data_IF_448658903219
#
_entry.id   IF_448658903219
#
_cell.length_a   1.000
_cell.length_b   1.000
_cell.length_c   1.000
_cell.angle_alpha   90.00
_cell.angle_beta   90.00
_cell.angle_gamma   90.00
#
_symmetry.space_group_name_H-M   'P 1'
#
loop_
_entity.id
_entity.type
_entity.pdbx_description
1 polymer ?
#
# COMPACT_ATOMS: atom_id res chain seq x y z
N UNK A 1 -9.37 45.84 -14.18
CA UNK A 1 -10.10 44.64 -13.78
C UNK A 1 -9.27 43.86 -12.56
N UNK A 2 -9.86 44.58 -11.46
CA UNK A 2 -9.52 43.34 -10.24
C UNK A 2 -9.77 42.16 -10.57
N UNK A 3 -9.45 41.36 -10.86
CA UNK A 3 -9.59 39.77 -10.78
C UNK A 3 -9.25 39.36 -8.98
N UNK A 4 -10.71 38.56 -8.71
CA UNK A 4 -11.10 38.26 -7.42
C UNK A 4 -9.86 37.16 -6.90
N UNK A 5 -8.75 37.83 -6.18
CA UNK A 5 -8.26 36.59 -5.56
C UNK A 5 -8.91 35.70 -4.57
N UNK A 6 -10.58 35.43 -4.14
CA UNK A 6 -11.04 35.10 -3.44
C UNK A 6 -11.51 33.42 -3.75
N UNK A 7 -10.85 33.61 -4.86
CA UNK A 7 -11.85 31.57 -5.70
C UNK A 7 -10.12 31.20 -5.13
N UNK A 8 -9.32 31.34 -4.73
CA UNK A 8 -8.17 30.18 -4.63
C UNK A 8 -7.85 29.36 -3.18
N UNK A 9 -8.52 29.86 -2.22
CA UNK A 9 -9.01 28.98 -0.76
C UNK A 9 -9.58 27.59 -1.14
N UNK A 10 -9.70 27.08 -2.00
CA UNK A 10 -10.21 25.95 -2.51
C UNK A 10 -9.81 24.96 -1.08
N UNK A 11 -10.04 24.64 0.05
CA UNK A 11 -9.51 23.74 0.52
C UNK A 11 -8.98 23.08 0.47
N UNK A 12 -7.57 22.84 0.56
CA UNK A 12 -6.75 21.71 0.58
C UNK A 12 -6.88 20.98 1.68
N UNK A 13 -7.96 19.97 2.25
CA UNK A 13 -8.40 19.83 2.90
C UNK A 13 -7.12 18.85 3.59
N UNK A 14 -6.92 18.63 5.23
CA UNK A 14 -5.80 17.98 5.56
C UNK A 14 -5.27 16.58 5.62
N UNK A 15 -3.97 16.36 5.12
CA UNK A 15 -3.66 15.13 4.97
C UNK A 15 -3.04 14.66 6.71
N UNK A 16 -3.65 13.47 7.08
CA UNK A 16 -3.67 12.73 8.23
C UNK A 16 -2.63 11.76 7.84
N UNK A 17 -1.60 11.58 8.39
CA UNK A 17 -0.69 10.04 8.48
C UNK A 17 -0.57 9.31 9.97
N UNK A 18 -0.87 8.27 9.59
CA UNK A 18 -0.47 7.27 10.83
C UNK A 18 -0.07 5.98 10.61
N UNK A 19 0.76 5.45 11.59
CA UNK A 19 1.00 4.56 11.49
C UNK A 19 0.05 3.02 11.93
N UNK A 20 0.47 1.80 11.61
CA UNK A 20 0.10 0.38 12.05
C UNK A 20 1.24 -0.44 12.32
N UNK A 21 1.18 -0.69 13.49
CA UNK A 21 2.09 -1.70 14.06
C UNK A 21 2.14 -2.88 13.53
N UNK A 22 2.83 -4.04 13.07
CA UNK A 22 2.89 -5.38 12.62
C UNK A 22 3.66 -6.07 13.68
N UNK A 23 3.20 -6.92 14.15
CA UNK A 23 4.50 -7.61 14.71
C UNK A 23 4.79 -8.70 13.55
N UNK A 24 6.11 -9.60 13.73
CA UNK A 24 6.22 -10.55 13.20
C UNK A 24 6.05 -11.86 13.97
N UNK A 25 5.45 -12.79 13.36
CA UNK A 25 5.76 -14.24 13.72
C UNK A 25 7.29 -14.26 14.13
N UNK A 26 7.50 -15.38 14.56
CA UNK A 26 9.02 -16.23 15.11
C UNK A 26 9.24 -16.48 13.82
N UNK A 27 8.25 -17.17 12.73
CA UNK A 27 9.00 -17.64 11.56
C UNK A 27 9.34 -16.80 10.96
N UNK A 28 9.11 -15.24 10.96
CA UNK A 28 9.50 -14.45 9.99
C UNK A 28 10.61 -13.31 10.74
N UNK A 29 10.81 -13.46 12.20
CA UNK A 29 11.52 -12.89 13.06
C UNK A 29 13.29 -14.11 12.50
N UNK A 30 13.24 -15.08 12.04
CA UNK A 30 13.99 -15.84 12.34
C UNK A 30 14.29 -15.73 10.48
N UNK A 31 13.44 -15.95 9.75
CA UNK A 31 13.79 -15.48 8.32
C UNK A 31 14.28 -14.31 7.66
N UNK A 32 14.09 -13.40 8.23
CA UNK A 32 14.71 -12.01 8.60
C UNK A 32 16.15 -12.08 9.18
N UNK A 33 16.71 -12.08 9.95
CA UNK A 33 17.93 -12.04 10.44
C UNK A 33 19.01 -13.36 9.54
N UNK A 34 18.15 -14.45 9.43
CA UNK A 34 18.82 -15.25 8.61
C UNK A 34 19.14 -14.29 6.75
N UNK A 35 18.44 -13.77 6.25
CA UNK A 35 18.73 -13.01 5.20
C UNK A 35 19.42 -11.61 5.51
N UNK A 36 19.04 -11.04 6.77
CA UNK A 36 19.63 -9.70 7.22
C UNK A 36 21.28 -10.27 6.82
N UNK A 37 21.62 -11.24 7.71
CA UNK A 37 23.31 -11.56 8.04
C UNK A 37 24.46 -12.57 7.26
N UNK A 38 23.25 -13.31 6.80
CA UNK A 38 23.55 -14.16 5.34
C UNK A 38 23.23 -14.27 4.21
N UNK A 39 22.69 -13.14 4.18
CA UNK A 39 21.94 -12.92 2.76
C UNK A 39 21.32 -14.26 1.53
N UNK A 40 20.57 -15.53 2.78
CA UNK A 40 20.30 -16.28 2.50
C UNK A 40 19.41 -16.55 3.74
N UNK A 41 18.14 -17.67 3.31
CA UNK A 41 16.93 -18.08 4.26
C UNK A 41 16.78 -19.66 3.52
N UNK A 42 16.45 -20.64 4.11
CA UNK A 42 16.22 -21.57 4.43
C UNK A 42 14.27 -21.79 4.58
N UNK A 43 13.19 -21.87 4.07
CA UNK A 43 12.15 -21.81 4.53
C UNK A 43 11.44 -23.15 3.66
N UNK A 44 10.75 -23.85 4.62
CA UNK A 44 10.12 -25.04 4.57
C UNK A 44 11.04 -26.20 2.74
N UNK A 45 12.12 -26.56 3.26
CA UNK A 45 13.24 -26.84 2.55
C UNK A 45 13.47 -26.33 1.67
N UNK A 46 13.58 -25.51 0.82
CA UNK A 46 13.68 -24.32 -0.48
C UNK A 46 14.38 -22.85 0.33
N UNK A 47 15.50 -22.75 -0.49
CA UNK A 47 16.27 -21.62 -0.20
C UNK A 47 15.70 -20.04 -1.17
N UNK A 48 16.26 -19.40 -0.05
CA UNK A 48 15.99 -18.13 -0.81
C UNK A 48 17.22 -17.00 -0.87
N UNK A 49 18.13 -16.94 -1.68
CA UNK A 49 19.45 -16.12 -1.90
C UNK A 49 19.04 -15.11 -2.31
N UNK A 50 20.00 -14.23 -1.73
CA UNK A 50 20.08 -12.60 -2.12
C UNK A 50 21.56 -12.44 -2.79
N UNK A 51 21.67 -11.92 -4.00
CA UNK A 51 22.68 -11.77 -4.68
C UNK A 51 23.78 -10.72 -5.04
N UNK A 52 22.87 -9.41 -4.39
CA UNK A 52 23.25 -8.36 -3.68
C UNK A 52 22.49 -7.69 -3.19
N UNK A 53 22.54 -6.11 -2.27
CA UNK A 53 21.99 -5.39 -1.40
C UNK A 53 20.60 -4.98 -2.10
N UNK A 54 20.59 -5.02 -3.05
CA UNK A 54 18.99 -4.87 -3.61
C UNK A 54 18.09 -5.79 -3.71
N UNK A 55 18.65 -7.01 -3.68
CA UNK A 55 17.61 -8.26 -4.01
C UNK A 55 17.77 -8.32 -2.40
N UNK A 56 18.53 -8.30 -1.38
CA UNK A 56 18.31 -8.72 0.10
C UNK A 56 17.57 -7.65 0.75
N UNK A 57 17.19 -6.52 0.01
CA UNK A 57 16.18 -5.34 0.33
C UNK A 57 14.80 -5.49 -0.04
N UNK A 58 14.53 -6.46 -1.10
CA UNK A 58 13.79 -6.81 -2.00
C UNK A 58 13.66 -8.31 -0.79
N UNK A 59 13.75 -9.03 -0.76
CA UNK A 59 13.92 -10.20 0.23
C UNK A 59 13.18 -10.16 1.52
N UNK A 60 13.63 -9.07 2.34
CA UNK A 60 13.83 -8.79 3.67
C UNK A 60 12.30 -7.99 3.69
N UNK A 61 11.70 -7.33 2.43
CA UNK A 61 10.59 -6.78 2.81
C UNK A 61 9.50 -7.36 2.57
N UNK A 62 9.69 -8.90 1.43
CA UNK A 62 8.61 -9.33 1.70
C UNK A 62 8.26 -10.48 2.36
N UNK A 63 9.31 -11.00 3.29
CA UNK A 63 9.00 -11.39 4.26
C UNK A 63 8.63 -10.71 5.18
N UNK A 64 8.28 -9.41 5.42
CA UNK A 64 7.78 -8.49 6.37
C UNK A 64 6.37 -8.52 5.76
N UNK A 65 6.18 -8.88 4.78
CA UNK A 65 4.69 -8.48 3.96
C UNK A 65 4.32 -10.64 4.56
N UNK A 66 4.81 -11.18 4.95
CA UNK A 66 4.22 -12.64 4.91
C UNK A 66 4.46 -13.76 3.90
N UNK A 67 5.64 -13.34 2.82
CA UNK A 67 5.72 -13.81 2.00
C UNK A 67 7.34 -13.95 1.81
N UNK A 68 7.56 -15.28 0.74
CA UNK A 68 8.99 -14.98 0.11
C UNK A 68 8.97 -15.62 -1.49
N UNK A 69 9.63 -15.30 -2.23
CA UNK A 69 9.97 -15.75 -3.84
C UNK A 69 11.80 -16.39 -3.37
N UNK A 70 11.28 -17.96 -3.50
CA UNK A 70 12.55 -19.53 -3.57
C UNK A 70 13.20 -18.46 -5.06
N UNK A 71 14.70 -19.38 -4.56
CA UNK A 71 15.64 -19.47 -5.80
C UNK A 71 14.80 -20.14 -7.26
N UNK A 72 13.72 -21.21 -6.78
CA UNK A 72 13.22 -22.09 -7.73
C UNK A 72 11.78 -20.89 -8.51
N UNK A 73 11.92 -19.63 -8.06
CA UNK A 73 11.00 -18.95 -8.42
C UNK A 73 9.47 -19.17 -7.74
N UNK A 74 9.08 -20.23 -6.86
CA UNK A 74 8.19 -20.61 -5.92
C UNK A 74 7.68 -19.65 -5.11
N UNK A 75 6.28 -19.13 -4.32
CA UNK A 75 6.00 -18.36 -3.69
C UNK A 75 5.42 -18.52 -2.05
N UNK A 76 6.44 -19.02 -1.26
CA UNK A 76 6.15 -19.87 0.18
C UNK A 76 5.65 -18.26 0.66
N UNK A 77 4.31 -18.66 1.22
CA UNK A 77 3.68 -17.76 2.21
C UNK A 77 4.01 -18.29 3.75
N UNK A 78 4.28 -17.10 4.32
CA UNK A 78 4.68 -17.34 5.83
C UNK A 78 3.73 -16.61 7.28
N UNK A 79 3.45 -17.07 7.95
CA UNK A 79 2.59 -17.12 9.16
C UNK A 79 2.86 -15.37 9.24
N UNK A 80 1.94 -14.90 9.26
CA UNK A 80 2.11 -13.09 9.21
C UNK A 80 0.66 -12.48 9.69
N UNK A 81 0.31 -12.02 10.70
CA UNK A 81 -0.47 -10.64 11.52
C UNK A 81 -0.93 -9.79 10.44
N UNK A 82 0.12 -9.37 9.52
CA UNK A 82 -0.61 -8.31 8.39
C UNK A 82 -1.80 -8.10 8.29
N UNK A 83 -1.75 -9.34 7.67
CA UNK A 83 -3.46 -9.64 7.07
C UNK A 83 -4.57 -9.12 7.84
N UNK A 84 -4.34 -10.01 8.77
CA UNK A 84 -5.43 -9.83 10.19
C UNK A 84 -5.47 -8.28 10.86
N UNK A 85 -4.19 -7.69 11.27
CA UNK A 85 -4.09 -6.24 11.25
C UNK A 85 -4.58 -5.14 10.08
N UNK A 86 -4.79 -5.51 8.92
CA UNK A 86 -5.34 -5.15 7.69
C UNK A 86 -6.63 -5.10 7.90
N UNK A 87 -7.65 -6.45 7.96
CA UNK A 87 -8.64 -7.25 8.45
C UNK A 87 -9.23 -5.91 9.45
N UNK A 88 -8.68 -6.05 10.36
CA UNK A 88 -8.95 -4.99 11.87
C UNK A 88 -8.82 -3.56 11.42
N UNK A 89 -8.29 -2.91 10.69
CA UNK A 89 -7.68 -1.71 10.46
C UNK A 89 -9.15 -1.34 9.35
N UNK A 90 -9.90 -2.45 8.83
CA UNK A 90 -10.88 -2.27 7.87
C UNK A 90 -12.28 -2.22 8.38
N UNK A 91 -12.14 -2.94 9.69
CA UNK A 91 -13.10 -2.64 10.34
C UNK A 91 -13.70 -1.37 11.63
N UNK A 92 -12.08 -0.89 11.30
CA UNK A 92 -12.26 0.52 12.42
C UNK A 92 -12.86 1.73 11.42
N UNK A 93 -12.53 1.34 10.07
CA UNK A 93 -12.84 2.84 9.21
C UNK A 93 -13.85 2.55 9.09
N UNK A 94 -14.90 3.84 8.66
CA UNK A 94 -15.59 3.94 7.90
C UNK A 94 -15.58 4.59 6.30
N UNK A 95 -16.59 4.14 5.40
CA UNK A 95 -17.13 4.96 4.04
C UNK A 95 -15.65 3.77 3.06
N UNK A 96 -15.79 4.49 2.11
CA UNK A 96 -14.56 3.64 1.37
C UNK A 96 -12.87 4.24 1.52
N UNK A 97 -12.18 2.86 0.97
CA UNK A 97 -10.99 2.48 1.69
C UNK A 97 -9.83 2.31 0.29
N UNK A 98 -9.31 2.98 -0.19
CA UNK A 98 -7.95 2.60 -1.08
C UNK A 98 -6.89 1.71 -0.10
N UNK A 99 -6.36 0.57 -0.22
CA UNK A 99 -5.63 -0.39 -0.02
C UNK A 99 -4.31 -0.63 -1.11
N UNK A 100 -3.17 -0.04 -0.85
CA UNK A 100 -2.37 -0.22 -1.84
C UNK A 100 -1.16 -1.09 -1.61
N UNK A 101 -0.78 -2.35 -2.28
CA UNK A 101 -0.20 -3.47 -2.07
C UNK A 101 1.00 -3.42 -3.30
N UNK A 102 2.50 -3.70 -2.37
CA UNK A 102 3.38 -3.59 -4.01
C UNK A 102 3.79 -4.90 -4.31
N UNK A 103 3.08 -6.00 -4.04
CA UNK A 103 3.30 -7.48 -4.50
C UNK A 103 1.46 -8.10 -4.83
N UNK A 104 1.65 -8.58 -6.07
CA UNK A 104 0.81 -9.47 -6.35
C UNK A 104 0.05 -10.40 -5.66
N UNK A 105 0.97 -11.27 -5.04
CA UNK A 105 0.87 -12.09 -3.94
C UNK A 105 0.14 -11.67 -2.73
N UNK A 106 0.39 -10.13 -2.54
CA UNK A 106 -0.68 -9.52 -1.40
C UNK A 106 -2.10 -9.37 -1.42
N UNK A 107 -1.58 -8.57 -2.70
CA UNK A 107 -3.32 -8.00 -3.61
C UNK A 107 -4.08 -9.53 -3.80
N UNK A 108 -3.90 -10.48 -4.42
CA UNK A 108 -4.53 -12.04 -3.92
C UNK A 108 -5.12 -12.53 -2.43
N UNK A 109 -4.10 -12.13 -1.58
CA UNK A 109 -4.39 -12.39 -0.31
C UNK A 109 -5.42 -11.63 0.29
N UNK A 110 -5.31 -10.27 0.23
CA UNK A 110 -5.81 -9.01 0.82
C UNK A 110 -7.96 -9.25 -0.07
N UNK A 111 -7.86 -9.74 -1.74
CA UNK A 111 -8.67 -9.70 -2.35
C UNK A 111 -9.94 -11.28 -1.42
N UNK A 112 -8.78 -11.99 -1.40
CA UNK A 112 -9.48 -13.33 -1.06
C UNK A 112 -10.22 -13.14 0.39
N UNK A 113 -9.59 -12.03 1.15
CA UNK A 113 -9.72 -11.92 3.19
C UNK A 113 -11.35 -11.06 2.99
N UNK A 114 -10.73 -10.45 2.08
CA UNK A 114 -12.37 -9.07 1.56
C UNK A 114 -13.48 -9.75 1.08
N UNK A 115 -13.14 -10.32 0.37
CA UNK A 115 -14.22 -11.53 -0.27
C UNK A 115 -14.96 -12.15 0.65
N UNK A 116 -14.56 -12.83 1.40
CA UNK A 116 -14.27 -13.90 2.37
C UNK A 116 -15.33 -13.04 3.76
N UNK A 117 -15.23 -12.09 3.95
CA UNK A 117 -15.86 -10.94 4.90
C UNK A 117 -16.44 -9.84 4.64
N UNK A 118 -16.74 -9.59 3.94
CA UNK A 118 -17.58 -8.38 3.21
C UNK A 118 -18.12 -8.70 1.84
N UNK A 119 -18.01 -9.98 1.37
CA UNK A 119 -18.70 -9.98 0.16
C UNK A 119 -18.00 -10.12 -0.97
N UNK A 120 -18.41 -10.20 -2.36
CA UNK A 120 -17.77 -10.61 -3.24
C UNK A 120 -18.07 -8.70 -4.32
N UNK A 121 -19.08 -8.35 -3.66
CA UNK A 121 -19.30 -6.94 -4.27
C UNK A 121 -18.55 -5.17 -3.90
N UNK A 122 -18.06 -6.18 -2.32
CA UNK A 122 -17.71 -5.26 -1.32
C UNK A 122 -16.49 -4.19 -2.06
N UNK A 123 -15.67 -5.13 -3.14
CA UNK A 123 -14.32 -4.45 -3.98
C UNK A 123 -14.37 -4.39 -5.15
N UNK A 124 -12.97 -3.75 -5.50
CA UNK A 124 -12.44 -4.14 -7.03
C UNK A 124 -11.14 -4.10 -7.07
N UNK A 125 -10.36 -4.92 -7.88
CA UNK A 125 -8.93 -4.63 -7.85
C UNK A 125 -8.15 -4.15 -9.23
N UNK A 126 -7.15 -3.29 -8.91
CA UNK A 126 -6.58 -2.69 -10.13
C UNK A 126 -5.35 -2.91 -9.87
N UNK A 127 -4.42 -3.79 -10.97
CA UNK A 127 -3.47 -3.87 -11.00
C UNK A 127 -3.00 -4.59 -12.24
N UNK A 128 -1.73 -5.04 -13.01
CA UNK A 128 -1.17 -5.35 -14.02
C UNK A 128 -2.25 -6.23 -14.79
N UNK A 129 -2.38 -7.55 -13.96
CA UNK A 129 -3.11 -8.51 -14.81
C UNK A 129 -4.60 -7.72 -14.89
N UNK A 130 -5.42 -6.75 -14.40
CA UNK A 130 -6.57 -6.30 -14.93
C UNK A 130 -6.68 -5.38 -16.17
N UNK A 131 -7.81 -6.28 -16.61
CA UNK A 131 -7.90 -5.99 -18.05
C UNK A 131 -8.57 -4.57 -18.22
N UNK A 132 -8.48 -3.93 -19.27
CA UNK A 132 -8.63 -2.43 -19.43
C UNK A 132 -10.00 -2.05 -19.39
N UNK A 133 -10.94 -3.18 -19.82
CA UNK A 133 -12.45 -3.00 -19.37
C UNK A 133 -12.57 -2.98 -18.03
N UNK A 134 -12.47 -3.90 -17.48
CA UNK A 134 -12.15 -4.10 -15.75
C UNK A 134 -11.32 -3.24 -15.01
N UNK A 135 -10.69 -2.44 -15.73
CA UNK A 135 -9.98 -1.24 -15.02
C UNK A 135 -11.13 -0.11 -15.10
N UNK A 136 -11.90 0.28 -16.00
CA UNK A 136 -12.55 1.67 -16.04
C UNK A 136 -13.77 0.94 -14.75
N UNK A 137 -14.63 -0.35 -15.29
CA UNK A 137 -15.89 -0.56 -14.19
C UNK A 137 -15.04 -0.32 -12.81
N UNK A 138 -13.87 -0.67 -12.21
CA UNK A 138 -13.39 -0.55 -10.95
C UNK A 138 -13.70 0.57 -10.65
N UNK A 139 -13.27 2.00 -11.45
CA UNK A 139 -13.09 2.65 -10.77
C UNK A 139 -14.50 3.62 -10.80
N UNK A 140 -15.26 2.98 -11.87
CA UNK A 140 -16.75 3.75 -11.34
C UNK A 140 -17.46 3.15 -10.72
N UNK A 141 -17.79 2.10 -10.37
CA UNK A 141 -17.88 1.39 -9.60
C UNK A 141 -17.63 1.92 -7.36
N UNK A 142 -16.33 2.13 -7.56
CA UNK A 142 -15.49 2.26 -6.54
C UNK A 142 -15.62 3.99 -6.02
N UNK A 143 -16.20 4.86 -7.31
CA UNK A 143 -16.18 6.21 -7.26
C UNK A 143 -17.89 6.55 -6.95
N UNK A 144 -18.96 5.40 -7.06
CA UNK A 144 -20.40 5.40 -7.14
C UNK A 144 -20.64 5.38 -5.46
N UNK A 145 -21.19 6.49 -4.88
CA UNK A 145 -21.12 6.56 -3.28
C UNK A 145 -22.27 5.31 -3.75
N UNK A 146 -23.36 5.12 -3.98
CA UNK A 146 -24.50 3.70 -4.00
C UNK A 146 -24.29 2.69 -3.95
N UNK A 147 -23.33 2.65 -4.83
CA UNK A 147 -22.89 1.33 -4.84
C UNK A 147 -21.90 0.54 -3.65
N UNK A 148 -22.19 -1.01 -3.72
CA UNK A 148 -21.74 -1.41 -2.33
C UNK A 148 -20.00 -2.05 -2.93
N UNK A 149 -19.58 -1.37 -3.38
CA UNK A 149 -17.90 -1.23 -3.70
C UNK A 149 -17.26 -0.36 -2.61
N UNK A 150 -16.55 -0.74 -1.64
CA UNK A 150 -16.25 0.07 -0.33
C UNK A 150 -14.82 -0.07 -0.65
N UNK A 151 -14.01 -1.16 -1.30
CA UNK A 151 -12.62 -1.59 -0.99
C UNK A 151 -12.14 -1.14 -2.56
N UNK A 152 -10.90 -0.12 -2.79
CA UNK A 152 -9.87 -0.35 -4.05
C UNK A 152 -8.90 -0.86 -3.75
N UNK A 153 -8.20 -2.18 -3.97
CA UNK A 153 -7.10 -3.14 -4.28
C UNK A 153 -6.55 -2.90 -5.22
N UNK A 154 -5.31 -2.37 -4.86
CA UNK A 154 -4.44 -2.07 -6.21
C UNK A 154 -2.67 -2.11 -5.78
N UNK A 155 -2.02 -1.91 -7.13
CA UNK A 155 -0.74 -1.63 -6.67
C UNK A 155 -0.12 0.07 -7.10
N UNK A 156 0.53 0.34 -6.87
CA UNK A 156 1.32 1.91 -6.82
C UNK A 156 1.68 2.26 -8.19
N UNK A 157 2.34 1.14 -8.41
CA UNK A 157 2.68 1.34 -9.80
C UNK A 157 2.04 1.29 -11.18
N UNK A 158 0.49 0.95 -10.99
CA UNK A 158 -0.37 0.75 -12.14
C UNK A 158 -1.42 1.90 -12.06
N UNK A 159 -1.96 1.78 -10.47
CA UNK A 159 -2.63 3.54 -10.15
C UNK A 159 -2.11 4.72 -10.51
N UNK A 160 -0.50 4.47 -10.62
CA UNK A 160 -0.42 6.02 -11.40
C UNK A 160 -0.48 6.33 -12.16
N UNK A 161 -1.24 6.36 -13.16
CA UNK A 161 -2.17 6.72 -14.62
C UNK A 161 -3.57 7.37 -14.18
N UNK A 162 -3.50 9.07 -13.84
CA UNK A 162 -4.51 9.14 -14.01
C UNK A 162 -5.97 9.30 -13.48
N UNK A 163 -6.13 8.18 -12.86
CA UNK A 163 -7.44 7.68 -12.26
C UNK A 163 -7.47 8.99 -10.67
N UNK A 164 -9.09 8.94 -10.96
CA UNK A 164 -9.44 9.86 -9.69
C UNK A 164 -9.88 9.08 -8.72
N UNK A 165 -10.06 9.05 -7.06
CA UNK A 165 -10.95 7.86 -6.36
C UNK A 165 -10.99 8.64 -5.23
N UNK A 166 -11.65 9.85 -5.27
CA UNK A 166 -11.56 10.83 -4.29
C UNK A 166 -13.30 10.31 -3.21
N UNK A 167 -13.77 9.08 -3.69
CA UNK A 167 -14.37 8.78 -2.99
C UNK A 167 -14.34 8.24 -1.61
N UNK A 168 -12.75 8.03 -1.41
CA UNK A 168 -12.30 7.41 -0.87
C UNK A 168 -11.72 8.68 0.64
N UNK A 169 -12.18 8.01 1.88
CA UNK A 169 -11.44 9.24 2.82
C UNK A 169 -10.60 7.90 3.66
N UNK A 170 -10.47 7.43 3.60
CA UNK A 170 -8.92 6.24 3.99
C UNK A 170 -8.20 5.64 2.86
N UNK A 171 -6.77 5.81 2.78
CA UNK A 171 -5.64 5.31 2.30
C UNK A 171 -4.68 4.32 2.87
N UNK A 172 -4.88 2.96 2.74
CA UNK A 172 -4.24 1.86 3.51
C UNK A 172 -2.99 1.27 2.62
N UNK A 173 -1.77 2.02 3.00
CA UNK A 173 -0.65 1.24 2.77
C UNK A 173 -0.29 -0.09 3.28
N UNK A 174 -0.26 -1.06 2.72
CA UNK A 174 -0.43 -2.59 3.03
C UNK A 174 1.29 -2.79 2.84
N UNK A 175 2.19 -2.28 2.17
CA UNK A 175 3.19 -2.49 1.80
C UNK A 175 3.89 -1.20 0.78
N UNK A 176 4.50 -0.63 1.31
CA UNK A 176 5.65 0.40 0.43
C UNK A 176 6.43 0.17 -0.05
N UNK A 177 6.79 0.83 -1.19
CA UNK A 177 8.21 0.97 -1.77
C UNK A 177 9.32 2.37 -1.58
N UNK A 178 10.43 2.20 -2.11
CA UNK A 178 11.22 3.34 -1.86
C UNK A 178 10.58 4.38 -3.02
N UNK A 179 10.00 4.58 -3.87
CA UNK A 179 9.67 5.15 -4.76
C UNK A 179 9.19 6.76 -4.74
N UNK A 180 9.51 7.61 -3.95
CA UNK A 180 8.53 8.73 -3.57
C UNK A 180 7.34 9.16 -4.49
N UNK A 181 7.61 9.20 -5.79
CA UNK A 181 6.86 9.53 -7.07
C UNK A 181 5.35 9.06 -6.93
N UNK A 182 6.28 7.49 -7.10
CA UNK A 182 4.49 6.83 -6.82
C UNK A 182 3.87 6.75 -5.90
N UNK A 183 4.30 7.25 -4.15
CA UNK A 183 4.00 7.54 -3.26
C UNK A 183 2.88 8.20 -3.56
N UNK A 184 3.58 10.13 -3.79
CA UNK A 184 3.25 10.70 -3.88
C UNK A 184 1.61 10.66 -5.12
N UNK A 185 2.15 10.28 -6.53
CA UNK A 185 1.40 10.08 -7.46
C UNK A 185 0.40 9.26 -6.48
N UNK A 186 0.43 7.84 -6.14
CA UNK A 186 -0.47 7.48 -5.24
C UNK A 186 -1.68 7.93 -3.94
N UNK A 187 -1.30 8.87 -3.33
CA UNK A 187 -1.84 9.72 -2.56
C UNK A 187 -2.73 10.49 -3.45
N UNK A 188 -2.02 11.57 -4.47
CA UNK A 188 -2.97 12.29 -5.17
C UNK A 188 -4.43 12.10 -6.00
N UNK A 189 -4.46 10.13 -5.60
CA UNK A 189 -5.75 9.96 -6.46
C UNK A 189 -6.78 9.80 -5.59
N UNK A 190 -6.72 9.81 -3.88
CA UNK A 190 -7.73 10.18 -2.96
C UNK A 190 -7.71 11.49 -2.43
N UNK A 191 -6.41 12.76 -2.61
CA UNK A 191 -6.23 13.79 -2.46
C UNK A 191 -6.51 15.05 -3.93
N UNK A 192 -7.73 14.86 -4.86
CA UNK A 192 -7.20 15.79 -5.38
C UNK A 192 -8.94 16.53 -5.12
N UNK A 193 -8.67 17.35 -6.33
CA UNK A 193 -9.83 18.81 -6.59
C UNK A 193 -11.42 17.37 -6.47
N UNK A 194 -12.25 18.04 -5.98
CA UNK A 194 -13.69 17.45 -5.55
C UNK A 194 -13.50 15.86 -4.02
N UNK A 195 -12.24 16.15 -3.81
CA UNK A 195 -12.28 15.47 -2.16
C UNK A 195 -13.00 16.46 -1.23
N UNK A 196 -14.09 15.76 -0.50
CA UNK A 196 -15.44 16.64 0.52
C UNK A 196 -14.20 16.23 1.74
N UNK A 197 -13.73 15.38 2.06
CA UNK A 197 -13.37 15.15 3.97
C UNK A 197 -11.86 15.14 3.83
N UNK A 198 -11.38 15.05 5.16
CA UNK A 198 -10.13 14.83 5.27
C UNK A 198 -9.68 13.31 4.47
N UNK A 199 -8.21 13.27 4.75
CA UNK A 199 -7.93 11.69 3.82
C UNK A 199 -7.09 11.34 5.24
N UNK A 200 -7.19 10.13 5.57
CA UNK A 200 -6.45 9.16 6.82
C UNK A 200 -5.45 8.63 5.62
N UNK A 201 -4.27 8.75 5.92
CA UNK A 201 -3.06 7.65 4.96
C UNK A 201 -2.59 6.91 6.54
N UNK A 202 -2.47 5.64 6.44
CA UNK A 202 -1.89 4.61 7.47
C UNK A 202 -1.27 3.53 6.56
N UNK A 203 -0.28 3.50 7.32
CA UNK A 203 1.12 2.87 6.36
C UNK A 203 1.37 1.63 7.34
N UNK A 204 0.88 0.30 7.12
CA UNK A 204 1.58 -0.63 7.96
C UNK A 204 3.13 -1.38 8.00
N UNK A 205 3.60 -1.00 9.19
CA UNK A 205 4.84 -0.99 9.03
C UNK A 205 5.28 -2.41 10.37
N UNK A 206 6.29 -3.36 9.92
CA UNK A 206 6.96 -3.67 11.17
C UNK A 206 7.94 -3.32 11.52
N UNK A 207 8.14 -3.17 12.93
CA UNK A 207 8.80 -2.51 13.78
C UNK A 207 10.16 -2.90 13.70
N UNK A 208 11.66 -2.30 13.90
CA UNK A 208 12.60 -2.75 13.82
C UNK A 208 13.03 -3.50 12.26
N UNK A 209 12.59 -3.27 10.79
CA UNK A 209 12.91 -3.96 10.06
C UNK A 209 12.70 -2.92 8.43
N UNK A 210 12.60 -3.39 7.62
CA UNK A 210 13.08 -2.19 6.52
C UNK A 210 11.66 -1.60 6.05
N UNK A 211 10.91 -2.03 6.95
CA UNK A 211 9.49 -1.15 6.05
C UNK A 211 9.57 0.13 7.39
N UNK A 212 10.30 0.38 8.09
CA UNK A 212 10.41 1.57 9.12
C UNK A 212 11.79 2.91 8.07
N UNK A 213 12.60 1.95 7.48
CA UNK A 213 13.41 2.29 7.05
C UNK A 213 12.86 2.92 5.69
N UNK A 214 12.04 2.41 5.18
CA UNK A 214 11.30 2.60 3.48
C UNK A 214 10.50 4.10 3.68
N UNK A 215 9.63 4.12 4.94
CA UNK A 215 9.02 5.30 5.35
C UNK A 215 10.12 6.48 5.99
N UNK A 216 11.03 6.02 6.81
CA UNK A 216 11.85 7.58 6.86
C UNK A 216 12.60 7.71 5.68
N UNK A 217 13.09 6.90 4.88
CA UNK A 217 13.44 6.99 3.34
C UNK A 217 12.88 7.96 2.72
N UNK A 218 11.28 7.78 2.53
CA UNK A 218 10.52 8.16 1.66
C UNK A 218 10.23 9.94 2.74
N UNK A 219 9.69 10.14 3.61
CA UNK A 219 10.19 11.06 4.57
C UNK A 219 11.09 12.39 3.88
N UNK A 220 12.37 11.48 4.22
CA UNK A 220 13.38 11.99 4.51
C UNK A 220 13.40 13.03 2.92
N UNK A 221 13.02 12.04 2.02
CA UNK A 221 12.92 12.90 0.32
C UNK A 221 12.13 13.98 0.57
N UNK A 222 10.52 13.94 1.08
CA UNK A 222 9.63 14.88 0.96
C UNK A 222 9.88 16.45 1.74
N UNK A 223 10.99 15.98 2.41
CA UNK A 223 11.70 17.14 3.55
C UNK A 223 12.71 18.25 2.11
N UNK A 224 13.58 17.04 1.81
CA UNK A 224 14.46 17.62 1.01
C UNK A 224 13.85 18.56 -0.73
N UNK A 225 12.89 17.94 -0.36
CA UNK A 225 12.02 18.81 -2.02
C UNK A 225 11.33 19.67 -1.47
N UNK A 226 10.69 19.70 0.01
CA UNK A 226 10.43 20.98 0.33
C UNK A 226 11.18 22.38 0.98
N UNK A 227 12.02 22.07 0.97
CA UNK A 227 13.30 22.89 1.25
C UNK A 227 14.12 23.37 -0.54
N UNK A 228 14.09 22.36 -1.20
CA UNK A 228 14.64 22.88 -2.53
C UNK A 228 13.51 24.18 -3.22
N UNK A 229 12.08 23.65 -2.81
CA UNK A 229 11.20 24.36 -3.64
C UNK A 229 10.70 25.60 -3.02
N UNK A 230 11.02 25.79 -1.59
CA UNK A 230 11.13 26.94 -0.42
C UNK A 230 9.31 27.21 0.01
N UNK A 231 9.19 25.66 0.04
CA UNK A 231 7.85 25.28 0.98
C UNK A 231 8.02 25.20 2.30
#
# INVERSE_FOLDING_TARGET
>A
HRVDRRQRQMCIRDRVYTKREVELSDEQKRAYAEMKVNATTILKGQSATALNVLTQLIKLHQITCGHMKTDTGEIISLKSSRLDELMQALGETTGKVIIWANYIHDILNIEKAIKNEYGPNSYCTYYGATKSEDRQKCIYDFQNKINDCRFFIGNTQTGGYGITLTAASTVIYYSNNYDLEKRIQSEDRAHRIGQENKVLYIDMVAKGTVDEKIIQSLRNKVNIAKEISGE
#
